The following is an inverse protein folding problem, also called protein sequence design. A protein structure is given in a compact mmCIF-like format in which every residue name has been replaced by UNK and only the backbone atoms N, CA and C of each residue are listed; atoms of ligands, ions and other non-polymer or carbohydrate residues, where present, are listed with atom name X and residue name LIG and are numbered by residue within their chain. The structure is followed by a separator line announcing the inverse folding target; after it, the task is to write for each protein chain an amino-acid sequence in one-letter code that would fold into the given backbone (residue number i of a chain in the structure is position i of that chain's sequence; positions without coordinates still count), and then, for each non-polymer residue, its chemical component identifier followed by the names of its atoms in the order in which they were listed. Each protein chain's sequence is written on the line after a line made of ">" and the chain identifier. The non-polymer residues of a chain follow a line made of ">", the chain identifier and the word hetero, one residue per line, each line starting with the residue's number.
data_IF_019632678506
#
_entry.id   IF_019632678506
#
_cell.length_a   1.000
_cell.length_b   1.000
_cell.length_c   1.000
_cell.angle_alpha   90.00
_cell.angle_beta   90.00
_cell.angle_gamma   90.00
#
_symmetry.space_group_name_H-M   'P 1'
#
loop_
_entity.id
_entity.type
_entity.pdbx_description
1 polymer ?
#
# COMPACT_ATOMS: atom_id res chain seq x y z
N UNK A 1 -9.51 -0.23 -1.97
CA UNK A 1 -9.82 1.06 -3.05
C UNK A 1 -8.76 0.26 -4.57
N UNK A 2 -9.60 -0.02 -5.62
CA UNK A 2 -9.12 -0.82 -7.29
C UNK A 2 -7.85 -0.51 -7.30
N UNK A 3 -6.57 -1.71 -7.25
CA UNK A 3 -5.54 -1.16 -7.72
C UNK A 3 -5.05 -1.04 -9.16
N UNK A 4 -4.84 0.14 -9.55
CA UNK A 4 -4.26 0.67 -10.90
C UNK A 4 -3.01 1.18 -10.83
N UNK A 5 -2.34 0.17 -12.16
CA UNK A 5 -1.01 0.73 -12.76
C UNK A 5 -0.70 1.51 -13.44
N UNK A 6 0.45 2.62 -13.17
CA UNK A 6 0.98 3.34 -14.43
C UNK A 6 1.85 2.58 -15.16
N UNK A 7 2.00 2.36 -15.97
CA UNK A 7 2.82 1.71 -16.96
C UNK A 7 4.50 2.60 -17.36
N UNK A 8 4.00 4.21 -17.00
CA UNK A 8 5.02 4.88 -17.22
C UNK A 8 6.00 5.69 -15.94
N UNK A 9 5.01 5.35 -14.85
CA UNK A 9 5.64 5.50 -13.85
C UNK A 9 7.09 3.84 -13.52
N UNK A 10 7.35 4.25 -11.97
CA UNK A 10 8.68 3.29 -11.54
C UNK A 10 7.81 2.87 -10.28
N UNK A 11 8.89 1.64 -9.49
CA UNK A 11 8.84 1.42 -8.54
C UNK A 11 7.19 1.51 -7.61
N UNK A 12 7.30 1.92 -6.65
CA UNK A 12 5.79 2.53 -5.94
C UNK A 12 4.81 3.11 -6.41
N UNK A 13 5.31 4.33 -7.49
CA UNK A 13 4.88 5.51 -7.83
C UNK A 13 4.09 5.14 -9.12
N UNK A 14 3.66 3.60 -9.44
CA UNK A 14 3.15 3.00 -10.37
C UNK A 14 1.78 2.62 -9.97
N UNK A 15 1.76 2.84 -8.80
CA UNK A 15 0.52 2.25 -8.22
C UNK A 15 0.18 3.41 -7.18
N UNK A 16 0.60 4.37 -6.65
CA UNK A 16 -0.02 4.92 -5.58
C UNK A 16 0.63 6.46 -5.72
N UNK A 17 -0.19 7.50 -5.42
CA UNK A 17 0.30 9.16 -5.38
C UNK A 17 1.54 8.91 -4.60
N UNK A 18 1.92 9.98 -4.80
CA UNK A 18 3.34 10.60 -4.36
C UNK A 18 3.32 10.38 -2.73
N UNK A 19 2.06 10.67 -1.77
CA UNK A 19 1.64 11.16 -0.56
C UNK A 19 1.28 10.07 -0.05
N UNK A 20 1.11 8.99 -0.81
CA UNK A 20 0.47 7.29 -0.65
C UNK A 20 2.09 6.69 -0.49
N UNK A 21 2.94 6.72 -1.25
CA UNK A 21 4.33 6.16 -1.20
C UNK A 21 5.31 6.89 -0.08
N UNK A 22 4.34 8.46 0.67
CA UNK A 22 5.36 8.78 1.84
C UNK A 22 4.86 7.94 2.73
N UNK A 23 3.70 7.75 2.78
CA UNK A 23 2.98 6.91 4.34
C UNK A 23 3.27 5.77 4.15
N UNK A 24 3.59 4.86 3.15
CA UNK A 24 4.05 3.55 3.11
C UNK A 24 5.06 3.46 3.58
N UNK A 25 6.37 4.46 3.11
CA UNK A 25 7.88 4.46 3.22
C UNK A 25 7.54 4.54 5.24
N UNK A 26 7.47 5.66 5.27
CA UNK A 26 6.94 5.76 6.78
C UNK A 26 6.89 4.70 7.60
N UNK A 27 5.76 4.18 7.15
CA UNK A 27 5.65 2.63 8.36
C UNK A 27 5.93 1.50 7.74
N UNK A 28 6.77 1.60 6.36
CA UNK A 28 7.95 0.52 6.37
C UNK A 28 9.73 0.85 7.16
N UNK A 29 9.69 2.02 7.61
CA UNK A 29 10.64 2.85 8.43
C UNK A 29 10.23 2.51 9.75
N UNK A 30 9.41 2.22 10.21
CA UNK A 30 9.05 2.00 11.56
C UNK A 30 8.01 0.46 12.10
N UNK A 31 8.25 -0.25 10.91
CA UNK A 31 8.03 -1.55 11.51
C UNK A 31 9.05 -2.23 11.95
N UNK A 32 8.12 -2.94 13.51
CA UNK A 32 6.93 -3.58 13.57
C UNK A 32 5.51 -2.78 14.57
N UNK A 33 6.38 -1.50 15.06
CA UNK A 33 5.38 -0.76 15.51
C UNK A 33 4.68 -0.01 15.16
N UNK A 34 4.45 0.78 13.99
CA UNK A 34 3.39 1.32 13.14
C UNK A 34 2.91 2.74 13.68
N UNK A 35 1.79 3.47 13.31
CA UNK A 35 1.62 4.57 13.66
C UNK A 35 0.33 4.18 13.33
N UNK A 36 -0.78 5.39 14.42
CA UNK A 36 -1.66 6.07 13.75
C UNK A 36 -2.32 7.03 12.89
N UNK A 37 -3.35 7.05 12.48
CA UNK A 37 -3.53 8.27 11.34
C UNK A 37 -2.87 9.79 10.96
N UNK A 38 -2.80 10.82 12.75
CA UNK A 38 -1.97 11.66 12.90
C UNK A 38 -0.77 11.73 12.80
N UNK A 39 -0.18 10.40 13.02
CA UNK A 39 1.53 10.02 13.07
C UNK A 39 1.87 10.47 11.39
N UNK A 40 1.12 9.29 10.63
CA UNK A 40 1.21 9.31 9.39
C UNK A 40 1.14 10.19 8.56
N UNK A 41 -0.30 11.16 9.11
CA UNK A 41 -0.47 12.76 8.21
C UNK A 41 0.70 13.47 8.83
N UNK A 42 1.47 13.69 10.14
CA UNK A 42 2.71 14.69 10.21
C UNK A 42 3.52 14.05 9.38
N UNK A 43 3.99 12.63 9.39
CA UNK A 43 5.09 12.25 8.06
C UNK A 43 4.90 13.03 6.47
N UNK A 44 3.48 13.55 6.02
CA UNK A 44 3.13 12.96 4.96
C UNK A 44 2.84 15.35 4.57
N UNK A 45 2.23 15.56 5.64
CA UNK A 45 1.93 17.07 5.48
C UNK A 45 3.31 17.95 5.38
N UNK A 46 4.11 18.03 5.69
CA UNK A 46 4.97 18.79 5.35
C UNK A 46 5.70 18.95 4.43
N UNK A 47 5.26 17.67 3.20
CA UNK A 47 5.97 17.97 1.97
C UNK A 47 4.79 17.72 1.10
N UNK A 48 3.83 17.74 1.39
CA UNK A 48 2.14 17.70 0.37
C UNK A 48 1.18 18.43 1.34
N UNK A 49 0.17 19.35 1.36
CA UNK A 49 -0.47 19.72 1.85
C UNK A 49 -2.26 18.55 1.32
N UNK A 50 -2.02 17.70 2.20
CA UNK A 50 -3.51 16.80 2.41
C UNK A 50 -3.97 16.38 3.36
N UNK A 51 -5.25 16.57 3.53
CA UNK A 51 -6.06 16.49 4.38
C UNK A 51 -6.20 14.65 5.28
N UNK A 52 -5.72 15.21 7.39
CA UNK A 52 -5.92 13.66 7.77
C UNK A 52 -6.95 12.84 7.57
N UNK A 53 -8.29 13.42 7.09
CA UNK A 53 -9.08 12.24 6.19
C UNK A 53 -8.86 11.85 5.35
N UNK A 54 -7.96 11.77 4.13
CA UNK A 54 -7.81 11.46 2.83
C UNK A 54 -6.52 10.30 3.28
N UNK A 55 -5.67 10.66 4.62
CA UNK A 55 -4.96 9.35 5.18
C UNK A 55 -5.64 8.36 5.68
N UNK A 56 -7.15 8.86 6.44
CA UNK A 56 -7.36 7.54 7.10
C UNK A 56 -8.30 7.24 6.11
N UNK A 57 -8.63 7.32 5.44
CA UNK A 57 -9.68 6.84 3.88
C UNK A 57 -8.22 6.27 3.49
N UNK A 58 -7.28 6.19 3.03
CA UNK A 58 -6.36 5.56 2.29
C UNK A 58 -5.83 4.49 3.54
N UNK A 59 -5.52 4.63 4.38
CA UNK A 59 -5.03 3.61 5.53
C UNK A 59 -5.97 2.70 5.72
N UNK A 60 -7.10 2.96 6.20
CA UNK A 60 -8.53 1.78 5.87
C UNK A 60 -8.49 0.94 4.63
N UNK A 61 -8.16 1.59 3.26
CA UNK A 61 -8.35 1.08 2.04
C UNK A 61 -7.27 0.00 2.27
N UNK A 62 -5.65 -0.15 2.47
CA UNK A 62 -4.58 -0.69 2.39
C UNK A 62 -4.88 -1.72 3.35
N UNK A 63 -5.61 -1.60 4.61
CA UNK A 63 -6.80 -2.81 5.45
C UNK A 63 -7.66 -3.46 4.80
N UNK A 64 -7.79 -3.13 3.86
CA UNK A 64 -8.93 -3.83 2.97
C UNK A 64 -8.27 -4.65 2.02
N UNK A 65 -7.06 -4.12 1.35
CA UNK A 65 -6.24 -4.61 0.47
C UNK A 65 -5.30 -5.71 1.41
N UNK A 66 -5.05 -5.74 2.76
CA UNK A 66 -4.54 -6.56 3.62
C UNK A 66 -3.08 -6.49 2.93
N UNK A 67 -2.76 -5.44 2.77
CA UNK A 67 -1.40 -4.34 3.18
C UNK A 67 -0.85 -4.33 4.67
N UNK A 68 -1.87 -3.69 4.96
CA UNK A 68 -2.32 -3.04 6.58
C UNK A 68 -2.33 -3.84 7.19
N UNK A 69 -2.65 -4.35 8.54
CA UNK A 69 -3.08 -5.06 10.01
C UNK A 69 -3.30 -3.55 10.52
N UNK A 70 -3.95 -3.89 11.67
CA UNK A 70 -4.14 -2.70 12.72
C UNK A 70 -4.63 -3.23 14.07
N UNK A 71 -4.14 -2.54 15.07
CA UNK A 71 -4.62 -2.69 16.31
C UNK A 71 -5.61 -1.46 16.72
N UNK A 72 -6.48 -2.03 18.06
CA UNK A 72 -7.13 -0.53 18.25
C UNK A 72 -6.25 -0.68 19.67
N UNK A 73 -6.48 0.80 19.98
CA UNK A 73 -5.64 1.45 21.64
C UNK A 73 -6.58 2.63 21.98
N UNK A 74 -6.94 2.20 23.46
CA UNK A 74 -7.62 3.39 24.23
C UNK A 74 -6.85 4.83 24.91
N UNK A 75 -6.88 5.94 24.21
CA UNK A 75 -6.22 6.65 24.86
C UNK A 75 -7.03 8.25 24.57
N UNK A 76 -6.50 9.29 25.00
CA UNK A 76 -7.34 10.74 25.47
C UNK A 76 -7.91 10.99 24.32
N UNK A 77 -9.25 10.94 23.81
CA UNK A 77 -10.01 10.95 22.62
C UNK A 77 -10.73 10.01 22.06
N UNK A 78 -10.70 8.67 22.79
CA UNK A 78 -11.48 7.19 22.37
C UNK A 78 -10.29 6.10 21.78
N UNK A 79 -10.93 5.36 20.36
CA UNK A 79 -10.37 4.32 20.50
C UNK A 79 -9.62 4.73 18.97
N UNK A 80 -8.58 4.70 18.89
CA UNK A 80 -7.33 4.80 17.82
C UNK A 80 -6.88 3.17 17.13
N UNK A 81 -7.02 3.70 15.75
CA UNK A 81 -6.10 2.44 15.41
C UNK A 81 -4.45 2.94 15.04
N UNK A 82 -3.77 2.17 15.49
CA UNK A 82 -2.19 1.90 14.73
C UNK A 82 -2.31 0.83 13.63
N UNK A 83 -1.86 1.66 12.92
CA UNK A 83 -1.58 0.86 11.16
C UNK A 83 -0.52 0.32 11.23
N UNK A 84 0.05 -1.22 11.33
CA UNK A 84 1.21 -1.88 10.56
C UNK A 84 1.05 -2.60 9.69
N UNK A 85 2.23 -2.19 8.43
CA UNK A 85 2.44 -2.87 7.51
C UNK A 85 2.79 -4.34 7.48
N UNK A 86 2.18 -4.95 7.28
CA UNK A 86 2.52 -6.75 7.11
C UNK A 86 3.52 -7.10 6.32
N UNK A 87 4.74 -6.19 5.38
CA UNK A 87 5.25 -6.58 4.80
C UNK A 87 6.74 -6.05 4.91
N UNK A 88 7.72 -6.32 4.53
CA UNK A 88 8.55 -5.41 4.21
C UNK A 88 8.67 -5.05 2.61
N UNK A 89 9.73 -4.02 2.57
CA UNK A 89 9.89 -3.35 1.10
C UNK A 89 9.99 -4.07 0.14
N UNK A 90 10.53 -5.57 0.29
CA UNK A 90 10.66 -6.66 -0.82
C UNK A 90 9.16 -7.56 -1.26
N UNK A 91 8.76 -7.97 -0.13
CA UNK A 91 7.29 -8.20 0.54
C UNK A 91 5.92 -8.00 -0.15
N UNK A 92 6.23 -6.55 0.12
CA UNK A 92 5.32 -5.70 -0.68
C UNK A 92 5.20 -5.45 -2.06
N UNK A 93 6.59 -5.53 -2.66
CA UNK A 93 6.64 -5.51 -4.12
C UNK A 93 6.58 -6.77 -4.83
N UNK A 94 6.46 -7.87 -3.90
CA UNK A 94 5.98 -9.71 -4.85
C UNK A 94 4.39 -9.09 -4.59
N UNK A 95 3.96 -8.96 -3.43
CA UNK A 95 2.56 -8.44 -2.94
C UNK A 95 1.99 -8.23 -4.49
N UNK A 96 2.17 -6.32 -4.86
CA UNK A 96 1.63 -6.09 -5.73
C UNK A 96 2.08 -6.96 -7.24
N UNK A 97 3.15 -7.62 -7.54
CA UNK A 97 3.49 -8.31 -8.34
C UNK A 97 2.45 -8.81 -8.70
N UNK A 98 2.05 -9.91 -7.60
CA UNK A 98 1.52 -11.23 -7.58
C UNK A 98 0.05 -10.94 -7.83
N UNK A 99 -0.75 -9.98 -7.47
CA UNK A 99 -2.01 -8.71 -7.70
C UNK A 99 -1.72 -8.73 -9.02
N UNK A 100 -1.01 -8.00 -9.63
CA UNK A 100 -1.35 -8.03 -10.84
C UNK A 100 -0.99 -9.57 -12.27
N UNK A 101 -0.17 -10.15 -11.82
CA UNK A 101 -0.20 -10.74 -12.31
C UNK A 101 -1.29 -12.12 -12.09
N UNK A 102 -1.74 -12.15 -11.15
CA UNK A 102 -2.95 -13.18 -10.86
C UNK A 102 -4.11 -12.48 -11.63
N UNK A 103 -4.56 -11.04 -11.45
CA UNK A 103 -5.82 -10.66 -12.41
C UNK A 103 -5.42 -11.21 -13.94
N UNK A 104 -4.27 -11.14 -14.24
CA UNK A 104 -4.02 -11.33 -15.83
C UNK A 104 -4.06 -12.72 -16.16
N UNK A 105 -3.75 -13.38 -15.18
CA UNK A 105 -4.02 -14.85 -15.88
C UNK A 105 -5.55 -15.12 -15.04
N UNK A 106 -6.54 -14.71 -14.35
CA UNK A 106 -7.83 -14.76 -14.42
C UNK A 106 -8.41 -13.99 -15.99
N UNK A 107 -8.21 -13.13 -15.96
CA UNK A 107 -9.12 -12.73 -16.98
C UNK A 107 -8.53 -12.80 -18.86
N UNK A 108 -6.99 -13.07 -18.97
CA UNK A 108 -6.61 -13.43 -19.98
C UNK A 108 -5.42 -14.89 -19.83
N UNK A 109 -5.65 -15.66 -19.42
CA UNK A 109 -5.53 -16.69 -18.96
C UNK A 109 -4.25 -16.97 -20.18
N UNK A 110 -5.10 -17.43 -21.31
CA UNK A 110 -4.13 -18.24 -22.27
C UNK A 110 -2.91 -17.36 -22.80
N UNK A 111 -3.43 -15.57 -23.38
CA UNK A 111 -2.27 -14.87 -23.56
C UNK A 111 -1.44 -14.79 -22.62
N UNK A 112 -1.65 -14.72 -21.36
CA UNK A 112 -0.86 -14.56 -20.12
C UNK A 112 0.64 -15.34 -20.05
N UNK A 113 -0.42 -17.11 -20.16
CA UNK A 113 0.39 -18.17 -19.78
C UNK A 113 1.50 -18.21 -21.20
N UNK A 114 1.23 -18.01 -22.25
CA UNK A 114 1.66 -17.88 -23.58
C UNK A 114 3.07 -16.71 -23.20
N UNK A 115 2.94 -15.79 -22.85
CA UNK A 115 3.52 -15.24 -22.78
C UNK A 115 4.93 -15.24 -21.47
N UNK A 116 4.17 -15.35 -19.87
CA UNK A 116 5.15 -16.08 -19.00
C UNK A 116 5.79 -17.82 -19.70
N UNK A 117 5.62 -18.08 -19.99
CA UNK A 117 6.54 -19.13 -20.60
C UNK A 117 7.80 -18.92 -21.70
N UNK A 118 7.40 -18.06 -22.32
CA UNK A 118 8.31 -17.36 -23.12
C UNK A 118 9.24 -16.54 -22.45
N UNK A 119 8.73 -15.35 -21.45
CA UNK A 119 9.65 -15.05 -20.80
C UNK A 119 11.11 -15.63 -20.05
N UNK A 120 10.30 -16.45 -19.44
CA UNK A 120 10.93 -17.91 -18.58
C UNK A 120 11.67 -18.53 -19.39
N UNK A 121 12.04 -18.61 -20.59
CA UNK A 121 12.88 -19.06 -21.41
C UNK A 121 14.51 -18.74 -22.01
#
# INVERSE_FOLDING_TARGET
>A
MPLSMDLSSKGFDMFFKPWQVTSIKYLLSIRPEGANSRDVWESVNSKTKISRASIINYLNDMVDEDILSYTEETGKGGHHRVYVIKFDEGGLKEYLAKEMITKLLDEYSDETDKIIKNVNM
#
